data_IF_707204599257
#
_entry.id   IF_707204599257
#
_cell.length_a   1.000
_cell.length_b   1.000
_cell.length_c   1.000
_cell.angle_alpha   90.00
_cell.angle_beta   90.00
_cell.angle_gamma   90.00
#
_symmetry.space_group_name_H-M   'P 1'
#
loop_
_entity.id
_entity.type
_entity.pdbx_description
1 polymer ?
#
# COMPACT_ATOMS: atom_id res chain seq x y z
N UNK A 1 -6.90 -11.25 23.02
CA UNK A 1 -6.88 -9.82 22.63
C UNK A 1 -5.61 -9.56 21.50
N UNK A 2 -6.16 -8.67 20.25
CA UNK A 2 -4.92 -8.69 18.95
C UNK A 2 -4.44 -7.45 19.44
N UNK A 3 -2.99 -7.35 19.80
CA UNK A 3 -2.45 -6.86 20.03
C UNK A 3 -1.78 -5.77 18.68
N UNK A 4 -2.23 -6.01 17.79
CA UNK A 4 -2.24 -5.35 16.74
C UNK A 4 -3.19 -4.32 16.65
N UNK A 5 -4.40 -4.37 16.86
CA UNK A 5 -5.50 -3.53 16.66
C UNK A 5 -5.38 -3.04 17.77
N UNK A 6 -5.05 -3.44 19.35
CA UNK A 6 -5.37 -2.97 20.38
C UNK A 6 -4.34 -1.65 20.78
N UNK A 7 -3.04 -1.32 20.22
CA UNK A 7 -2.34 -0.33 20.36
C UNK A 7 -1.61 -0.51 18.80
N UNK A 8 -0.90 -1.19 18.38
CA UNK A 8 0.10 -0.89 17.41
C UNK A 8 -0.10 0.05 16.28
N UNK A 9 -1.26 -0.30 15.59
CA UNK A 9 -1.67 0.73 14.73
C UNK A 9 -1.83 2.07 14.79
N UNK A 10 -2.43 2.79 15.62
CA UNK A 10 -1.92 3.82 16.68
C UNK A 10 -1.00 4.21 16.83
N UNK A 11 0.21 3.19 17.37
CA UNK A 11 1.40 3.91 17.59
C UNK A 11 2.21 3.71 16.36
N UNK A 12 2.03 2.74 15.69
CA UNK A 12 2.65 3.40 13.92
C UNK A 12 2.27 4.47 12.85
N UNK A 13 0.90 5.08 13.39
CA UNK A 13 0.31 6.14 12.56
C UNK A 13 -0.35 5.33 11.54
N UNK A 14 -0.98 4.05 11.26
CA UNK A 14 -1.20 3.16 10.23
C UNK A 14 -1.97 3.36 9.06
N UNK A 15 -2.99 4.34 9.76
CA UNK A 15 -4.24 4.17 9.08
C UNK A 15 -3.72 5.81 8.98
N UNK A 16 -3.17 6.90 9.13
CA UNK A 16 -2.76 7.81 8.10
C UNK A 16 -1.74 8.15 7.21
N UNK A 17 -1.15 6.64 7.24
CA UNK A 17 -0.76 6.60 5.63
C UNK A 17 -1.24 5.62 4.98
N UNK A 18 -2.61 5.51 5.05
CA UNK A 18 -3.75 4.92 3.88
C UNK A 18 -4.43 6.31 3.70
N UNK A 19 -4.42 6.97 4.86
CA UNK A 19 -5.04 8.61 4.66
C UNK A 19 -4.22 9.41 3.43
N UNK A 20 -3.02 9.32 3.25
CA UNK A 20 -2.53 10.19 2.18
C UNK A 20 -2.59 9.52 1.20
N UNK A 21 -3.29 8.01 0.94
CA UNK A 21 -3.80 7.86 -0.49
C UNK A 21 -5.08 8.04 -0.61
N UNK A 22 -5.72 8.26 0.05
CA UNK A 22 -6.78 8.79 0.02
C UNK A 22 -6.78 10.43 -0.62
N UNK A 23 -6.17 11.04 0.37
CA UNK A 23 -5.91 12.74 -0.11
C UNK A 23 -4.98 12.70 -1.39
N UNK A 24 -4.39 11.84 -2.04
CA UNK A 24 -3.58 11.93 -3.26
C UNK A 24 -4.77 11.80 -4.51
N UNK A 25 -5.37 10.56 -4.11
CA UNK A 25 -6.77 10.50 -5.50
C UNK A 25 -7.82 11.36 -5.67
N UNK A 26 -7.95 12.14 -4.34
CA UNK A 26 -8.93 13.32 -4.13
C UNK A 26 -8.57 14.71 -5.14
N UNK A 27 -6.81 14.58 -5.51
CA UNK A 27 -6.25 15.39 -5.82
C UNK A 27 -5.87 15.47 -7.79
N UNK A 28 -6.43 14.14 -7.75
CA UNK A 28 -6.34 13.87 -8.93
C UNK A 28 -7.15 13.46 -10.10
N UNK A 29 -7.31 13.85 -11.25
CA UNK A 29 -8.51 13.56 -12.22
C UNK A 29 -7.89 12.24 -13.12
N UNK A 30 -8.71 11.87 -13.82
CA UNK A 30 -8.55 10.66 -15.27
C UNK A 30 -7.31 11.67 -15.83
N UNK A 31 -6.96 12.61 -16.26
CA UNK A 31 -6.50 12.47 -17.33
C UNK A 31 -4.79 13.17 -16.28
N UNK A 32 -4.52 12.84 -15.17
CA UNK A 32 -3.12 12.83 -15.00
C UNK A 32 -2.72 11.39 -14.26
N UNK A 33 -3.32 10.47 -14.95
CA UNK A 33 -3.46 8.82 -14.54
C UNK A 33 -2.57 8.61 -15.99
N UNK A 34 -2.58 9.36 -17.21
CA UNK A 34 -1.39 9.35 -18.05
C UNK A 34 -0.28 9.84 -17.84
N UNK A 35 -0.07 10.38 -16.99
CA UNK A 35 0.86 11.35 -16.89
C UNK A 35 2.48 10.63 -17.09
N UNK A 36 3.41 10.74 -17.71
CA UNK A 36 4.52 9.87 -17.50
C UNK A 36 5.88 10.80 -17.36
N UNK A 37 6.61 10.28 -16.45
CA UNK A 37 8.03 11.59 -16.32
C UNK A 37 9.46 11.30 -17.49
N UNK A 38 9.07 10.66 -18.70
CA UNK A 38 10.22 10.25 -19.78
C UNK A 38 10.79 9.21 -19.08
N UNK A 39 11.53 8.82 -19.85
CA UNK A 39 12.37 7.77 -19.68
C UNK A 39 11.65 6.20 -19.96
N UNK A 40 12.23 4.89 -19.08
CA UNK A 40 11.62 4.00 -18.37
C UNK A 40 10.24 4.12 -17.41
N UNK A 41 9.97 5.47 -17.24
CA UNK A 41 9.04 5.65 -15.67
C UNK A 41 7.55 4.70 -16.27
N UNK A 42 7.07 4.10 -15.63
CA UNK A 42 5.79 4.14 -15.89
C UNK A 42 4.69 5.51 -15.86
N UNK A 43 3.44 5.35 -16.08
CA UNK A 43 2.60 6.09 -16.10
C UNK A 43 2.08 6.42 -14.27
N UNK A 44 1.54 7.66 -14.11
CA UNK A 44 0.71 7.91 -12.76
C UNK A 44 0.02 6.12 -12.58
N UNK A 45 -1.29 6.45 -13.10
CA UNK A 45 -1.80 5.25 -13.04
C UNK A 45 -1.70 3.81 -12.54
N UNK A 46 -0.34 3.65 -14.08
CA UNK A 46 0.07 2.19 -13.69
C UNK A 46 0.86 2.16 -12.29
N UNK A 47 1.67 3.25 -11.67
CA UNK A 47 2.34 3.12 -10.50
C UNK A 47 1.09 3.01 -9.02
N UNK A 48 -0.04 3.49 -9.37
CA UNK A 48 -1.78 3.55 -8.81
C UNK A 48 -1.63 2.09 -8.53
N UNK A 49 -1.87 1.25 -9.84
CA UNK A 49 -2.32 -0.07 -9.86
C UNK A 49 -0.96 -1.05 -8.78
N UNK A 50 0.36 -0.69 -9.43
CA UNK A 50 1.06 -1.49 -8.52
C UNK A 50 1.13 -1.36 -7.35
N UNK A 51 0.89 -0.38 -6.44
CA UNK A 51 0.36 0.14 -4.91
C UNK A 51 -0.81 -0.79 -4.75
N UNK A 52 -1.55 -0.56 -5.49
CA UNK A 52 -2.83 -1.59 -4.90
C UNK A 52 -2.44 -3.31 -4.63
N UNK A 53 -1.83 -3.91 -6.00
CA UNK A 53 -1.50 -5.05 -6.12
C UNK A 53 -0.26 -5.10 -4.89
N UNK A 54 0.25 -4.27 -5.04
CA UNK A 54 1.12 -4.24 -3.36
C UNK A 54 0.90 -4.59 -2.41
N UNK A 55 -0.29 -3.94 -1.74
CA UNK A 55 -1.32 -4.48 -0.87
C UNK A 55 -2.09 -5.72 -0.87
N UNK A 56 -2.60 -6.03 -1.83
CA UNK A 56 -3.59 -7.44 -2.19
C UNK A 56 -2.31 -8.05 -2.14
N UNK A 57 -1.05 -8.18 -1.94
CA UNK A 57 0.13 -8.99 -1.82
C UNK A 57 0.16 -9.27 0.13
N UNK A 58 0.04 -8.07 0.27
CA UNK A 58 0.43 -8.00 1.89
C UNK A 58 -1.03 -8.59 2.85
N UNK A 59 -2.28 -8.14 2.50
CA UNK A 59 -3.49 -8.78 2.66
C UNK A 59 -3.40 -9.86 2.91
N UNK A 60 -2.83 -10.76 1.70
CA UNK A 60 -2.85 -12.76 1.55
C UNK A 60 -1.84 -12.60 2.07
N UNK A 61 -0.53 -12.35 2.34
CA UNK A 61 -0.32 -12.49 3.14
C UNK A 61 -0.31 -12.55 4.85
N UNK A 62 -0.94 -11.93 5.55
CA UNK A 62 -1.51 -12.10 6.86
C UNK A 62 -2.52 -13.26 6.81
N UNK A 63 -3.68 -13.59 5.88
CA UNK A 63 -4.19 -14.62 5.45
C UNK A 63 -3.63 -16.11 5.85
N UNK A 64 -2.49 -16.25 4.96
CA UNK A 64 -2.12 -17.24 4.30
C UNK A 64 -0.15 -17.41 5.21
N UNK A 65 0.58 -16.21 5.31
CA UNK A 65 1.06 -16.64 5.91
C UNK A 65 2.36 -16.60 5.29
N UNK A 66 1.87 -16.41 3.74
CA UNK A 66 3.01 -16.77 2.29
C UNK A 66 2.84 -15.41 1.84
N UNK A 67 3.54 -14.87 1.40
CA UNK A 67 3.73 -13.70 0.76
C UNK A 67 4.53 -14.09 -0.76
N UNK A 68 3.96 -13.74 -2.20
CA UNK A 68 3.75 -13.55 -3.23
C UNK A 68 3.66 -12.15 -3.94
N UNK A 69 4.64 -11.88 -4.70
CA UNK A 69 4.63 -10.70 -5.42
C UNK A 69 4.39 -10.95 -6.63
N UNK A 70 3.54 -12.41 -7.52
CA UNK A 70 3.33 -12.39 -8.69
C UNK A 70 1.69 -11.98 -8.79
N UNK A 71 1.49 -11.53 -7.96
CA UNK A 71 -0.69 -11.08 -8.69
C UNK A 71 -0.48 -9.84 -9.19
N UNK A 72 -1.04 -9.77 -9.91
CA UNK A 72 -1.17 -8.85 -11.05
C UNK A 72 -2.97 -8.87 -10.94
N UNK A 73 -3.20 -7.35 -11.04
CA UNK A 73 -4.71 -6.94 -11.60
C UNK A 73 -4.88 -6.89 -13.00
N UNK A 74 -5.64 -7.76 -13.31
CA UNK A 74 -5.92 -8.07 -14.96
C UNK A 74 -6.83 -6.48 -15.80
N UNK A 75 -7.30 -5.77 -14.51
CA UNK A 75 -8.51 -4.85 -14.86
C UNK A 75 -7.35 -3.66 -15.33
N UNK A 76 -7.72 -3.03 -16.59
CA UNK A 76 -6.98 -2.18 -17.49
C UNK A 76 -7.41 -0.78 -16.53
N UNK A 77 -9.45 -1.31 -16.66
CA UNK A 77 -9.46 0.26 -16.14
C UNK A 77 -8.83 1.36 -14.86
N UNK A 78 -8.39 0.59 -13.80
CA UNK A 78 -7.52 1.23 -12.62
C UNK A 78 -6.44 1.74 -13.43
N UNK A 79 -6.03 1.77 -14.55
CA UNK A 79 -4.43 2.76 -14.90
C UNK A 79 -5.42 3.92 -15.01
N UNK A 80 -6.73 4.27 -15.81
CA UNK A 80 -7.50 5.01 -16.17
C UNK A 80 -8.82 6.15 -15.72
N UNK A 81 -8.79 5.49 -14.29
CA UNK A 81 -10.32 6.01 -13.55
C UNK A 81 -9.88 5.85 -11.94
N UNK A 82 -9.82 7.23 -11.68
CA UNK A 82 -9.13 7.72 -10.42
C UNK A 82 -10.62 6.87 -9.45
N UNK A 83 -11.83 7.13 -9.91
CA UNK A 83 -13.00 6.35 -9.19
C UNK A 83 -12.38 4.85 -8.97
N UNK A 84 -12.27 4.39 -9.53
CA UNK A 84 -11.91 2.65 -10.15
C UNK A 84 -10.63 2.17 -8.76
N UNK A 85 -9.97 3.15 -8.94
CA UNK A 85 -8.81 3.12 -7.85
C UNK A 85 -9.46 3.17 -6.57
N UNK A 86 -10.13 4.23 -6.36
CA UNK A 86 -10.64 4.38 -4.97
C UNK A 86 -11.43 3.40 -4.81
N UNK A 87 -12.24 3.25 -4.81
CA UNK A 87 -13.07 2.04 -5.20
C UNK A 87 -11.98 0.52 -4.47
N UNK A 88 -11.15 -0.03 -5.23
CA UNK A 88 -9.95 -1.14 -5.20
C UNK A 88 -9.48 -0.63 -4.17
N UNK A 89 -8.99 0.13 -3.51
CA UNK A 89 -8.25 0.51 -2.14
C UNK A 89 -8.95 0.64 -1.54
N UNK A 90 -10.08 0.69 -1.21
CA UNK A 90 -11.04 1.25 -0.04
C UNK A 90 -11.55 -0.68 0.25
N UNK A 91 -11.36 -1.40 -0.80
CA UNK A 91 -11.92 -2.55 -0.79
C UNK A 91 -10.57 -3.59 0.10
N UNK A 92 -9.44 -3.43 -0.31
CA UNK A 92 -7.65 -3.21 0.04
C UNK A 92 -8.08 -2.81 1.31
N UNK A 93 -7.72 -1.95 1.92
CA UNK A 93 -7.97 -1.27 2.95
C UNK A 93 -8.92 -2.46 3.85
N UNK A 94 -10.07 -2.42 3.87
CA UNK A 94 -11.41 -3.41 4.38
C UNK A 94 -10.60 -4.98 4.64
N UNK A 95 -10.06 -5.45 3.01
CA UNK A 95 -10.17 -6.96 3.27
C UNK A 95 -8.39 -6.75 4.39
N UNK A 96 -7.34 -5.96 4.55
CA UNK A 96 -5.93 -5.53 4.98
C UNK A 96 -6.67 -5.27 6.31
N UNK A 97 -8.02 -4.92 6.98
CA UNK A 97 -8.24 -4.48 8.55
C UNK A 97 -9.01 -6.11 8.90
N UNK A 98 -9.30 -6.22 8.13
CA UNK A 98 -10.01 -8.45 8.42
C UNK A 98 -8.83 -9.27 8.35
N UNK A 99 -8.13 -9.35 7.60
CA UNK A 99 -6.76 -10.05 7.83
C UNK A 99 -6.65 -9.64 9.33
N UNK A 100 -6.13 -8.35 9.59
CA UNK A 100 -5.43 -8.11 10.80
C UNK A 100 -5.89 -8.61 12.22
N UNK A 101 -7.39 -8.19 11.97
CA UNK A 101 -8.22 -8.55 12.96
C UNK A 101 -8.39 -10.45 13.62
N UNK A 102 -8.27 -10.98 12.09
CA UNK A 102 -8.75 -12.65 12.01
C UNK A 102 -7.53 -13.09 12.69
N UNK A 103 -6.09 -12.32 13.07
CA UNK A 103 -4.99 -13.25 13.65
C UNK A 103 -5.42 -13.22 15.44
N UNK A 104 -4.78 -14.48 15.69
CA UNK A 104 -4.59 -14.65 16.70
C UNK A 104 -3.48 -13.89 17.77
N UNK A 105 -3.19 -13.82 19.30
CA UNK A 105 -2.37 -13.49 19.63
C UNK A 105 -1.08 -14.25 19.31
N UNK A 106 -1.25 -15.82 19.60
CA UNK A 106 -0.34 -16.45 19.23
C UNK A 106 0.26 -16.68 17.47
N UNK A 107 -0.34 -16.26 16.61
CA UNK A 107 -0.42 -15.52 15.37
C UNK A 107 0.88 -14.89 15.57
N UNK A 108 0.50 -13.76 16.10
CA UNK A 108 0.94 -12.45 16.26
C UNK A 108 2.46 -12.75 16.97
N UNK A 109 2.62 -13.46 17.81
CA UNK A 109 3.94 -13.40 18.32
C UNK A 109 4.80 -14.15 17.80
N UNK A 110 4.13 -15.25 16.98
CA UNK A 110 4.85 -16.60 16.80
C UNK A 110 4.95 -17.19 15.16
N UNK A 111 3.97 -16.77 14.71
CA UNK A 111 4.10 -17.29 12.95
C UNK A 111 4.07 -16.38 12.01
N UNK A 112 5.69 -16.78 11.42
CA UNK A 112 5.93 -16.20 10.92
C UNK A 112 5.45 -16.38 8.93
N UNK A 113 5.74 -15.12 8.59
CA UNK A 113 5.01 -14.89 7.28
C UNK A 113 6.68 -15.24 5.95
N UNK A 114 6.66 -16.57 5.38
CA UNK A 114 7.23 -16.78 4.51
C UNK A 114 7.46 -15.78 3.19
N UNK A 115 8.63 -15.14 2.89
CA UNK A 115 8.26 -14.30 1.08
C UNK A 115 9.07 -15.64 0.47
N UNK A 116 8.34 -15.34 -0.94
CA UNK A 116 8.85 -15.82 -2.05
C UNK A 116 10.29 -15.43 -2.81
N UNK A 117 10.45 -13.99 -2.49
CA UNK A 117 11.12 -13.39 -3.07
C UNK A 117 13.12 -13.62 -2.15
N UNK A 118 12.58 -14.13 -1.15
CA UNK A 118 13.86 -14.27 -0.46
C UNK A 118 13.70 -15.79 -0.32
N UNK A 119 15.17 -16.36 0.82
CA UNK A 119 15.41 -17.70 1.46
C UNK A 119 14.30 -17.87 2.50
N UNK A 120 13.70 -18.84 2.93
CA UNK A 120 12.85 -18.92 4.21
C UNK A 120 13.90 -18.40 5.15
N UNK A 121 14.51 -19.11 5.72
CA UNK A 121 15.69 -18.97 6.60
C UNK A 121 16.19 -17.54 6.82
N UNK A 122 16.31 -17.06 5.78
CA UNK A 122 17.49 -15.40 5.23
C UNK A 122 15.97 -14.15 6.27
N UNK A 123 14.62 -14.13 5.65
CA UNK A 123 13.91 -13.07 6.37
C UNK A 123 12.44 -13.65 6.08
N UNK A 124 11.54 -13.65 7.33
CA UNK A 124 10.49 -14.62 7.43
C UNK A 124 9.45 -13.74 8.35
N UNK A 125 9.44 -12.51 8.34
CA UNK A 125 8.95 -11.17 9.28
C UNK A 125 7.63 -12.18 10.24
N UNK A 126 7.30 -11.75 11.45
CA UNK A 126 6.45 -11.19 11.96
C UNK A 126 5.04 -10.76 11.58
N UNK A 127 3.46 -10.93 11.31
CA UNK A 127 2.73 -9.73 11.40
C UNK A 127 2.95 -8.32 11.62
N UNK A 128 3.59 -7.97 12.64
CA UNK A 128 4.14 -6.78 13.08
C UNK A 128 5.08 -5.78 12.22
N UNK A 129 6.66 -6.74 11.98
CA UNK A 129 7.63 -6.36 11.15
C UNK A 129 6.80 -6.34 9.53
N UNK A 130 6.08 -7.32 9.23
CA UNK A 130 5.12 -7.36 7.82
C UNK A 130 4.35 -5.83 7.76
N UNK A 131 3.75 -5.41 8.81
CA UNK A 131 3.03 -4.29 8.81
C UNK A 131 4.01 -3.31 8.50
N UNK A 132 5.18 -3.17 9.25
CA UNK A 132 6.04 -2.11 9.39
C UNK A 132 6.60 -1.96 7.75
N UNK A 133 6.64 -3.21 7.01
CA UNK A 133 7.16 -3.67 5.53
C UNK A 133 6.48 -2.65 4.76
N UNK A 134 5.11 -2.72 5.11
CA UNK A 134 3.74 -2.74 3.88
C UNK A 134 4.23 -1.13 3.78
N UNK A 135 4.38 -0.22 5.15
CA UNK A 135 4.31 1.41 5.37
C UNK A 135 5.24 1.47 4.89
N UNK A 136 6.35 1.19 4.81
CA UNK A 136 7.40 1.56 3.75
C UNK A 136 7.32 1.76 2.48
N UNK A 137 6.20 0.28 2.19
CA UNK A 137 6.34 0.05 0.76
C UNK A 137 5.26 1.79 0.09
N UNK A 138 4.38 1.81 0.94
CA UNK A 138 3.23 2.67 0.76
C UNK A 138 4.27 4.40 0.81
N UNK A 139 5.25 4.21 2.00
CA UNK A 139 6.44 5.63 2.09
C UNK A 139 6.73 6.28 1.05
N UNK A 140 7.49 4.58 0.10
CA UNK A 140 8.26 4.74 -1.58
C UNK A 140 7.53 5.20 -2.44
N UNK A 141 5.99 4.73 -2.61
CA UNK A 141 5.32 4.91 -3.33
C UNK A 141 5.17 6.43 -3.02
N UNK A 142 4.57 6.98 -2.58
CA UNK A 142 4.47 8.72 -1.56
C UNK A 142 5.29 9.09 -2.34
N UNK A 143 6.67 8.52 -2.15
CA UNK A 143 8.08 9.36 -2.80
C UNK A 143 7.82 9.82 -4.18
N UNK A 144 7.93 8.32 -4.89
CA UNK A 144 7.53 8.48 -6.27
C UNK A 144 6.62 9.38 -7.30
N UNK A 145 5.25 9.16 -6.20
CA UNK A 145 4.03 9.78 -7.08
C UNK A 145 4.50 11.87 -6.60
N UNK A 146 5.51 11.76 -5.53
CA UNK A 146 5.47 13.37 -5.28
C UNK A 146 6.13 13.67 -6.27
N UNK A 147 6.97 12.88 -7.29
CA UNK A 147 7.54 13.71 -8.68
C UNK A 147 6.67 13.68 -9.61
N UNK A 148 5.22 13.27 -9.81
CA UNK A 148 4.80 14.14 -11.07
C UNK A 148 4.40 14.86 -10.51
N UNK A 149 3.34 14.83 -9.09
CA UNK A 149 2.86 15.51 -8.38
C UNK A 149 3.62 17.16 -9.01
N UNK A 150 4.32 16.97 -8.63
CA UNK A 150 5.38 17.99 -8.96
C UNK A 150 5.59 19.06 -10.04
N UNK A 151 5.80 17.32 -11.48
CA UNK A 151 5.48 18.18 -13.05
C UNK A 151 4.35 18.35 -13.34
N UNK A 152 3.31 18.19 -12.59
CA UNK A 152 2.19 17.96 -13.27
C UNK A 152 1.85 19.99 -12.43
N UNK A 153 2.87 20.77 -11.43
CA UNK A 153 2.12 21.89 -10.78
C UNK A 153 1.27 21.38 -9.98
N UNK A 154 1.03 20.42 -9.24
CA UNK A 154 -0.06 20.16 -8.60
C UNK A 154 0.10 20.53 -7.03
N UNK A 155 -0.67 21.32 -6.55
CA UNK A 155 -0.64 21.14 -4.82
C UNK A 155 -0.82 20.21 -4.03
N UNK A 156 -0.29 19.89 -3.20
CA UNK A 156 -0.13 18.99 -2.19
C UNK A 156 -1.01 19.31 -0.75
N UNK A 157 -1.62 18.79 -0.01
CA UNK A 157 -2.34 18.83 1.14
C UNK A 157 -0.76 19.38 2.46
N UNK A 158 -1.21 19.69 3.60
CA UNK A 158 -0.09 20.06 4.45
C UNK A 158 0.27 19.22 4.69
N UNK A 159 0.00 17.68 5.16
CA UNK A 159 0.04 16.85 5.52
C UNK A 159 1.27 16.45 4.49
N UNK A 160 0.86 16.16 3.08
CA UNK A 160 1.30 15.41 2.53
C UNK A 160 2.79 16.11 2.30
N UNK A 161 3.19 17.93 2.51
CA UNK A 161 4.26 18.13 2.16
C UNK A 161 5.02 17.80 3.59
N UNK A 162 4.24 17.98 4.76
CA UNK A 162 5.08 18.20 5.97
C UNK A 162 5.50 16.27 6.41
N UNK A 163 5.03 15.56 5.83
CA UNK A 163 5.69 14.03 5.90
C UNK A 163 6.01 13.30 5.06
N UNK A 164 5.88 13.86 3.28
CA UNK A 164 6.42 13.37 2.11
C UNK A 164 7.45 13.92 1.29
N UNK A 165 7.10 15.47 1.67
CA UNK A 165 8.64 16.32 1.35
C UNK A 165 8.01 17.28 0.08
#
# INVERSE_FOLDING_TARGET
MNSIVDGYLDETYFALYQQLRDQLMDSLEDADLESRLGGETETLGALCREVGEIEHTYVESLRTFRQDFGYRNSEPVLELSVAALKAWYSDLDRALTAAIEALSEKDIEGRRIVRSDFDESFFSPLPKEQLDTYREALLIFYGKVSVYLKSMGKTRSKEWRDWIG
#
